data_IF_058489728165
#
_entry.id   IF_058489728165
#
_cell.length_a   1.000
_cell.length_b   1.000
_cell.length_c   1.000
_cell.angle_alpha   90.00
_cell.angle_beta   90.00
_cell.angle_gamma   90.00
#
_symmetry.space_group_name_H-M   'P 1'
#
loop_
_entity.id
_entity.type
_entity.pdbx_description
1 polymer ?
2 non-polymer ?
3 non-polymer ?
4 water ?
#
# COMPACT_ATOMS: atom_id res chain seq x y z
N UNK A 5 -28.38 -0.11 -11.77
CA UNK A 5 -27.14 -0.70 -12.36
C UNK A 5 -26.09 0.40 -12.60
N UNK A 6 -24.82 0.13 -12.22
CA UNK A 6 -23.60 0.90 -12.62
C UNK A 6 -22.34 0.25 -12.01
N UNK A 7 -21.17 0.67 -12.49
CA UNK A 7 -19.83 0.21 -12.06
C UNK A 7 -18.92 1.43 -11.87
N UNK A 8 -18.17 1.47 -10.76
CA UNK A 8 -17.20 2.57 -10.42
C UNK A 8 -15.79 1.98 -10.33
N UNK A 9 -14.85 2.55 -11.09
CA UNK A 9 -13.41 2.17 -11.06
C UNK A 9 -12.64 3.24 -10.31
N UNK A 10 -11.75 2.82 -9.41
CA UNK A 10 -10.79 3.71 -8.70
C UNK A 10 -9.40 3.12 -8.89
N UNK A 11 -8.37 3.98 -8.79
CA UNK A 11 -6.97 3.59 -9.03
C UNK A 11 -6.21 3.64 -7.70
N UNK A 12 -5.36 2.65 -7.47
CA UNK A 12 -4.43 2.57 -6.35
C UNK A 12 -3.02 2.46 -6.91
N UNK A 13 -2.06 3.03 -6.21
CA UNK A 13 -0.62 2.87 -6.50
C UNK A 13 0.01 2.30 -5.26
N UNK A 14 0.52 1.08 -5.36
CA UNK A 14 1.42 0.47 -4.38
C UNK A 14 2.83 0.61 -4.92
N UNK A 15 3.80 0.90 -4.05
CA UNK A 15 5.20 1.02 -4.45
C UNK A 15 6.12 0.94 -3.27
N UNK A 16 7.40 1.01 -3.52
CA UNK A 16 8.44 0.87 -2.49
C UNK A 16 9.74 1.45 -3.02
N UNK A 17 10.57 1.90 -2.09
CA UNK A 17 11.92 2.44 -2.35
C UNK A 17 12.89 1.67 -1.46
N UNK A 18 14.07 1.38 -1.96
CA UNK A 18 15.12 0.69 -1.20
C UNK A 18 16.48 1.28 -1.61
N UNK A 19 17.38 1.45 -0.64
CA UNK A 19 18.78 1.91 -0.85
C UNK A 19 19.69 1.30 0.22
N UNK A 20 20.99 1.16 -0.06
CA UNK A 20 22.02 0.81 0.96
C UNK A 20 22.02 1.88 2.04
N UNK A 21 22.09 1.47 3.31
CA UNK A 21 22.42 2.36 4.45
C UNK A 21 23.91 2.67 4.37
N UNK A 22 24.31 3.93 4.56
CA UNK A 22 25.74 4.34 4.67
C UNK A 22 26.33 3.61 5.88
N UNK A 23 25.57 3.54 6.98
CA UNK A 23 25.91 2.82 8.23
C UNK A 23 24.83 1.80 8.55
N UNK A 24 25.12 0.47 8.44
CA UNK A 24 24.20 -0.55 8.95
C UNK A 24 23.76 -0.29 10.41
N UNK A 25 22.59 -0.85 10.80
CA UNK A 25 21.93 -0.68 12.13
C UNK A 25 22.75 -1.42 13.19
N UNK A 26 22.27 -1.50 14.43
CA UNK A 26 22.90 -2.31 15.51
C UNK A 26 22.72 -3.81 15.23
N UNK A 27 21.69 -4.18 14.47
CA UNK A 27 21.46 -5.57 14.00
C UNK A 27 22.28 -5.80 12.73
N UNK A 28 22.79 -4.72 12.11
CA UNK A 28 23.63 -4.74 10.89
C UNK A 28 22.80 -4.78 9.60
N UNK A 29 21.53 -4.35 9.64
CA UNK A 29 20.65 -4.25 8.44
C UNK A 29 21.32 -3.34 7.41
N UNK A 30 21.37 -3.77 6.15
CA UNK A 30 22.15 -3.14 5.04
C UNK A 30 21.33 -2.04 4.37
N UNK A 31 20.00 -2.18 4.35
CA UNK A 31 19.10 -1.33 3.52
C UNK A 31 18.10 -0.61 4.40
N UNK A 32 17.75 0.60 3.97
CA UNK A 32 16.52 1.33 4.33
C UNK A 32 15.53 1.09 3.20
N UNK A 33 14.30 0.78 3.54
CA UNK A 33 13.24 0.64 2.53
C UNK A 33 11.96 1.28 3.06
N UNK A 34 11.08 1.61 2.14
CA UNK A 34 9.82 2.30 2.42
C UNK A 34 8.76 1.72 1.45
N UNK A 35 7.63 1.22 1.98
CA UNK A 35 6.48 0.71 1.18
C UNK A 35 5.28 1.61 1.43
N UNK A 36 4.48 1.89 0.40
CA UNK A 36 3.34 2.84 0.49
C UNK A 36 2.15 2.36 -0.37
N UNK A 37 0.98 2.87 -0.02
CA UNK A 37 -0.26 2.86 -0.85
C UNK A 37 -0.72 4.30 -0.96
N UNK A 38 -0.94 4.78 -2.18
CA UNK A 38 -1.39 6.15 -2.42
C UNK A 38 -2.34 6.18 -3.63
N UNK A 39 -3.06 7.29 -3.83
CA UNK A 39 -3.86 7.54 -5.05
C UNK A 39 -2.99 8.12 -6.15
N UNK A 40 -3.42 8.17 -7.41
CA UNK A 40 -2.74 8.96 -8.44
C UNK A 40 -2.89 10.46 -8.11
N UNK A 41 -2.13 11.32 -8.81
CA UNK A 41 -2.11 12.78 -8.55
C UNK A 41 -3.53 13.33 -8.52
N UNK A 42 -3.85 14.17 -7.52
CA UNK A 42 -5.14 14.90 -7.37
C UNK A 42 -6.28 13.95 -7.00
N UNK A 43 -5.97 12.74 -6.51
CA UNK A 43 -6.97 11.76 -6.02
C UNK A 43 -6.77 11.55 -4.52
N UNK A 44 -7.84 11.62 -3.74
CA UNK A 44 -7.80 11.46 -2.27
C UNK A 44 -8.50 10.14 -1.89
N UNK A 45 -7.74 9.04 -1.81
CA UNK A 45 -8.26 7.67 -1.50
C UNK A 45 -8.73 7.57 -0.05
N UNK A 46 -8.45 8.56 0.81
CA UNK A 46 -8.89 8.54 2.23
C UNK A 46 -10.42 8.48 2.28
N UNK A 47 -11.08 9.02 1.25
CA UNK A 47 -12.56 9.07 1.16
C UNK A 47 -13.16 7.66 1.24
N UNK A 48 -12.49 6.63 0.68
CA UNK A 48 -13.01 5.23 0.64
C UNK A 48 -12.06 4.21 1.27
N UNK A 49 -10.84 4.61 1.68
CA UNK A 49 -9.89 3.72 2.41
C UNK A 49 -10.04 3.99 3.90
N UNK A 50 -10.51 3.00 4.67
CA UNK A 50 -10.66 3.08 6.14
C UNK A 50 -9.28 3.05 6.76
N UNK A 51 -8.44 2.13 6.29
CA UNK A 51 -7.06 1.90 6.76
C UNK A 51 -6.34 0.97 5.79
N UNK A 52 -5.01 1.01 5.81
CA UNK A 52 -4.10 0.06 5.11
C UNK A 52 -3.32 -0.67 6.19
N UNK A 53 -3.20 -2.00 6.06
CA UNK A 53 -2.44 -2.87 7.01
C UNK A 53 -1.27 -3.49 6.24
N UNK A 54 -0.06 -3.22 6.70
CA UNK A 54 1.21 -3.72 6.14
C UNK A 54 1.69 -4.89 7.03
N UNK A 55 1.60 -6.12 6.51
CA UNK A 55 2.00 -7.36 7.22
C UNK A 55 3.49 -7.62 6.99
N UNK A 56 4.32 -7.17 7.92
CA UNK A 56 5.80 -7.26 7.84
C UNK A 56 6.25 -8.69 8.10
N UNK A 57 7.48 -9.01 7.68
CA UNK A 57 8.19 -10.27 8.00
C UNK A 57 8.14 -10.51 9.52
N UNK A 58 8.07 -11.77 9.92
CA UNK A 58 7.83 -12.23 11.32
C UNK A 58 8.99 -11.78 12.22
N UNK A 59 10.17 -11.52 11.63
CA UNK A 59 11.39 -11.03 12.33
C UNK A 59 11.12 -9.67 13.00
N UNK A 60 10.59 -8.70 12.26
CA UNK A 60 10.18 -7.36 12.77
C UNK A 60 9.17 -7.54 13.90
N UNK A 61 9.28 -6.74 14.99
CA UNK A 61 8.33 -6.81 16.09
C UNK A 61 7.13 -5.90 15.82
N UNK A 62 5.96 -6.26 16.37
CA UNK A 62 4.63 -5.70 15.97
C UNK A 62 4.58 -5.61 14.45
N UNK A 63 4.58 -6.76 13.73
CA UNK A 63 4.65 -6.76 12.27
C UNK A 63 3.35 -6.32 11.61
N UNK A 64 2.25 -6.24 12.36
CA UNK A 64 0.97 -5.67 11.90
C UNK A 64 1.07 -4.14 12.00
N UNK A 65 1.42 -3.48 10.90
CA UNK A 65 1.52 -1.99 10.83
C UNK A 65 0.25 -1.44 10.20
N UNK A 66 -0.43 -0.54 10.90
CA UNK A 66 -1.72 0.07 10.50
C UNK A 66 -1.47 1.54 10.20
N UNK A 67 -1.93 2.01 9.04
CA UNK A 67 -2.08 3.44 8.74
C UNK A 67 -3.56 3.70 8.50
N UNK A 68 -4.19 4.44 9.40
CA UNK A 68 -5.66 4.70 9.40
C UNK A 68 -5.93 5.97 8.62
N UNK A 69 -4.92 6.81 8.41
CA UNK A 69 -4.99 8.06 7.62
C UNK A 69 -3.74 8.15 6.74
N UNK A 70 -3.75 8.97 5.67
CA UNK A 70 -2.54 9.16 4.86
C UNK A 70 -1.44 9.80 5.69
N UNK A 71 -0.15 9.61 5.36
CA UNK A 71 0.29 8.74 4.27
C UNK A 71 0.25 7.26 4.67
N UNK A 72 -0.25 6.40 3.78
CA UNK A 72 -0.27 4.92 3.96
C UNK A 72 1.10 4.40 3.59
N UNK A 73 1.96 4.26 4.58
CA UNK A 73 3.36 3.86 4.36
C UNK A 73 3.99 3.28 5.64
N UNK A 74 5.04 2.47 5.44
CA UNK A 74 5.91 1.89 6.50
C UNK A 74 7.35 2.10 6.06
N UNK A 75 8.19 2.54 6.97
CA UNK A 75 9.65 2.71 6.76
C UNK A 75 10.38 1.82 7.75
N UNK A 76 11.27 0.98 7.26
CA UNK A 76 12.05 0.03 8.09
C UNK A 76 13.44 -0.12 7.48
N UNK A 77 14.30 -0.85 8.17
CA UNK A 77 15.62 -1.28 7.69
C UNK A 77 15.61 -2.80 7.58
N UNK A 78 16.45 -3.37 6.72
CA UNK A 78 16.45 -4.81 6.46
C UNK A 78 17.72 -5.32 5.85
N UNK A 79 17.81 -6.64 5.74
CA UNK A 79 18.98 -7.34 5.15
C UNK A 79 18.57 -7.99 3.82
N UNK A 80 17.29 -8.32 3.64
CA UNK A 80 16.76 -8.97 2.41
C UNK A 80 15.28 -8.62 2.18
N UNK A 81 14.85 -8.71 0.92
CA UNK A 81 13.45 -8.57 0.49
C UNK A 81 12.58 -9.70 1.00
N UNK A 82 11.26 -9.52 0.91
CA UNK A 82 10.26 -10.54 1.28
C UNK A 82 8.92 -10.22 0.60
N UNK A 83 7.95 -11.12 0.75
CA UNK A 83 6.56 -10.96 0.24
C UNK A 83 5.75 -10.30 1.35
N UNK A 84 5.26 -9.09 1.12
CA UNK A 84 4.46 -8.33 2.11
C UNK A 84 2.99 -8.36 1.72
N UNK A 85 2.13 -9.10 2.47
CA UNK A 85 0.68 -8.93 2.37
C UNK A 85 0.36 -7.48 2.73
N UNK A 86 -0.42 -6.80 1.87
CA UNK A 86 -0.95 -5.43 2.15
C UNK A 86 -2.47 -5.50 1.98
N UNK A 87 -3.20 -5.13 3.03
CA UNK A 87 -4.68 -5.15 3.09
C UNK A 87 -5.21 -3.70 3.01
N UNK A 88 -5.97 -3.39 1.98
CA UNK A 88 -6.67 -2.08 1.86
C UNK A 88 -8.14 -2.30 2.27
N UNK A 89 -8.48 -1.86 3.49
CA UNK A 89 -9.85 -1.93 4.06
C UNK A 89 -10.65 -0.73 3.58
N UNK A 90 -11.85 -0.97 3.04
CA UNK A 90 -12.72 0.08 2.47
C UNK A 90 -13.70 0.59 3.54
N UNK A 91 -14.18 1.82 3.38
CA UNK A 91 -15.30 2.41 4.16
C UNK A 91 -16.63 1.97 3.51
N UNK A 92 -16.79 0.66 3.31
CA UNK A 92 -17.96 0.02 2.68
C UNK A 92 -18.68 -0.78 3.75
N UNK A 93 -20.02 -0.78 3.75
CA UNK A 93 -20.84 -1.51 4.75
C UNK A 93 -21.08 -2.94 4.24
N UNK A 94 -21.24 -3.12 2.93
CA UNK A 94 -21.44 -4.45 2.29
C UNK A 94 -20.11 -4.94 1.68
N UNK A 95 -20.14 -6.04 0.93
CA UNK A 95 -18.95 -6.70 0.34
C UNK A 95 -18.56 -5.99 -0.96
N UNK A 96 -17.24 -5.98 -1.35
CA UNK A 96 -16.15 -6.45 -0.48
C UNK A 96 -15.77 -5.37 0.55
N UNK A 97 -15.30 -5.79 1.72
CA UNK A 97 -14.91 -4.90 2.86
C UNK A 97 -13.46 -4.47 2.69
N UNK A 98 -12.69 -5.25 1.96
CA UNK A 98 -11.23 -5.04 1.75
C UNK A 98 -10.79 -5.73 0.47
N UNK A 99 -9.53 -5.53 0.12
CA UNK A 99 -8.78 -6.22 -0.97
C UNK A 99 -7.35 -6.45 -0.46
N UNK A 100 -6.83 -7.67 -0.65
CA UNK A 100 -5.44 -8.06 -0.28
C UNK A 100 -4.57 -8.11 -1.53
N UNK A 101 -3.34 -7.61 -1.40
CA UNK A 101 -2.26 -7.72 -2.40
C UNK A 101 -1.11 -8.41 -1.72
N UNK A 102 -0.35 -9.20 -2.45
CA UNK A 102 0.96 -9.71 -1.99
C UNK A 102 2.00 -8.89 -2.71
N UNK A 103 2.71 -8.04 -1.98
CA UNK A 103 3.65 -7.08 -2.57
C UNK A 103 5.06 -7.68 -2.57
N UNK A 104 5.71 -7.64 -3.72
CA UNK A 104 7.10 -8.10 -3.94
C UNK A 104 8.07 -7.02 -3.45
N UNK A 105 8.44 -7.02 -2.17
CA UNK A 105 9.42 -6.06 -1.59
C UNK A 105 10.84 -6.59 -1.79
N UNK A 106 11.53 -6.14 -2.84
CA UNK A 106 12.92 -6.51 -3.19
C UNK A 106 13.87 -5.33 -2.98
N UNK A 107 15.15 -5.64 -2.76
CA UNK A 107 16.21 -4.66 -2.37
C UNK A 107 17.24 -4.55 -3.50
N UNK A 108 17.90 -3.40 -3.63
CA UNK A 108 19.01 -3.20 -4.62
C UNK A 108 20.26 -3.86 -4.04
N UNK A 109 20.75 -4.90 -4.73
CA UNK A 109 21.85 -5.77 -4.24
C UNK A 109 23.07 -5.61 -5.14
N UNK A 110 24.28 -5.72 -4.57
CA UNK A 110 25.59 -5.72 -5.29
C UNK A 110 25.78 -4.39 -6.04
N UNK A 111 25.57 -3.26 -5.34
CA UNK A 111 25.88 -1.91 -5.84
C UNK A 111 25.04 -1.45 -7.03
N UNK A 112 23.83 -2.00 -7.19
CA UNK A 112 22.83 -1.47 -8.17
C UNK A 112 22.22 -0.22 -7.56
N UNK A 113 21.82 0.78 -8.37
CA UNK A 113 21.29 2.02 -7.82
C UNK A 113 20.07 1.74 -6.95
N UNK A 114 19.61 2.70 -6.13
CA UNK A 114 18.40 2.51 -5.35
C UNK A 114 17.21 1.99 -6.17
N UNK A 115 16.30 1.30 -5.49
CA UNK A 115 15.03 0.76 -6.05
C UNK A 115 13.93 1.80 -5.78
N UNK A 116 13.14 2.09 -6.79
CA UNK A 116 12.02 3.05 -6.75
C UNK A 116 10.95 2.53 -7.73
N UNK A 117 10.07 1.63 -7.25
CA UNK A 117 9.12 0.85 -8.11
C UNK A 117 7.68 1.19 -7.75
N UNK A 118 6.82 1.19 -8.75
CA UNK A 118 5.39 1.51 -8.63
C UNK A 118 4.57 0.36 -9.25
N UNK A 119 3.50 -0.03 -8.58
CA UNK A 119 2.56 -1.09 -9.02
C UNK A 119 1.18 -0.48 -9.02
N UNK A 120 0.58 -0.31 -10.19
CA UNK A 120 -0.74 0.36 -10.35
C UNK A 120 -1.85 -0.67 -10.40
N UNK A 121 -2.83 -0.55 -9.50
CA UNK A 121 -3.97 -1.46 -9.37
C UNK A 121 -5.24 -0.69 -9.70
N UNK A 122 -6.11 -1.27 -10.52
CA UNK A 122 -7.46 -0.74 -10.82
C UNK A 122 -8.46 -1.60 -10.05
N UNK A 123 -9.32 -0.98 -9.24
CA UNK A 123 -10.44 -1.67 -8.54
C UNK A 123 -11.73 -1.36 -9.29
N UNK A 124 -12.52 -2.39 -9.61
CA UNK A 124 -13.87 -2.31 -10.23
C UNK A 124 -14.92 -2.71 -9.19
N UNK A 125 -15.76 -1.78 -8.76
CA UNK A 125 -16.88 -2.02 -7.83
C UNK A 125 -18.20 -2.06 -8.61
N UNK A 126 -18.84 -3.23 -8.64
CA UNK A 126 -20.16 -3.46 -9.28
C UNK A 126 -21.26 -3.10 -8.26
N UNK A 127 -22.12 -2.14 -8.62
CA UNK A 127 -23.36 -1.79 -7.88
C UNK A 127 -23.05 -1.47 -6.43
N UNK A 128 -22.11 -0.55 -6.14
CA UNK A 128 -21.86 -0.16 -4.74
C UNK A 128 -23.13 0.48 -4.19
N UNK A 129 -23.33 0.46 -2.86
CA UNK A 129 -24.40 1.23 -2.17
C UNK A 129 -24.24 2.72 -2.54
N UNK A 130 -25.24 3.53 -2.24
CA UNK A 130 -25.24 4.98 -2.54
C UNK A 130 -24.08 5.62 -1.78
N UNK A 131 -24.03 5.40 -0.46
CA UNK A 131 -23.03 5.97 0.48
C UNK A 131 -21.60 5.71 -0.02
N UNK A 132 -21.28 4.46 -0.36
CA UNK A 132 -19.92 4.01 -0.78
C UNK A 132 -19.61 4.53 -2.18
N UNK A 133 -20.60 4.58 -3.06
CA UNK A 133 -20.46 5.12 -4.45
C UNK A 133 -20.02 6.59 -4.38
N UNK A 134 -20.51 7.37 -3.41
CA UNK A 134 -20.14 8.79 -3.21
C UNK A 134 -18.65 8.87 -2.84
N UNK A 135 -18.23 8.09 -1.84
CA UNK A 135 -16.82 8.01 -1.37
C UNK A 135 -15.89 7.68 -2.55
N UNK A 136 -16.24 6.68 -3.38
CA UNK A 136 -15.42 6.26 -4.54
C UNK A 136 -15.23 7.45 -5.51
N UNK A 137 -16.33 8.13 -5.86
CA UNK A 137 -16.35 9.28 -6.83
C UNK A 137 -15.65 10.50 -6.22
N UNK A 138 -15.87 10.77 -4.92
CA UNK A 138 -15.17 11.83 -4.14
C UNK A 138 -13.66 11.61 -4.16
N UNK A 139 -13.22 10.35 -4.19
CA UNK A 139 -11.79 9.98 -4.23
C UNK A 139 -11.24 10.14 -5.65
N UNK A 140 -12.11 10.41 -6.63
CA UNK A 140 -11.75 10.50 -8.07
C UNK A 140 -12.09 9.23 -8.84
N UNK A 141 -13.00 8.40 -8.34
CA UNK A 141 -13.54 7.24 -9.07
C UNK A 141 -14.32 7.69 -10.30
N UNK A 142 -14.41 6.85 -11.34
CA UNK A 142 -15.14 7.13 -12.61
C UNK A 142 -16.17 6.02 -12.87
N UNK A 143 -17.39 6.38 -13.26
CA UNK A 143 -18.45 5.42 -13.67
C UNK A 143 -18.22 5.00 -15.12
N UNK A 144 -18.66 3.79 -15.50
CA UNK A 144 -18.41 3.20 -16.84
C UNK A 144 -19.74 2.68 -17.42
X LIG B 1 -9.35 7.45 -7.64
X LIG B 1 -8.93 6.73 -8.78
X LIG B 1 -8.43 7.25 -6.50
X LIG B 1 -8.48 5.93 -6.01
X LIG C 1 12.59 -8.80 -8.82
X LIG C 1 13.85 -8.25 -8.48
X LIG C 1 11.75 -9.17 -7.63
X LIG C 1 12.21 -10.30 -6.91
X LIG D 1 15.64 -8.39 6.34
X LIG D 1 14.88 -8.47 7.32
X LIG D 1 14.89 -7.41 8.38
X LIG D 1 14.04 -9.49 7.50
X LIG D 1 14.09 -10.70 6.69
X LIG D 1 13.19 -10.63 5.47
X LIG D 1 13.41 -11.80 4.52
X LIG D 1 12.99 -13.14 5.10
X LIG D 1 13.04 -14.35 4.15
X LIG D 1 13.85 -14.05 2.92
X LIG D 1 11.63 -14.80 3.73
X LIG D 1 11.18 -14.57 2.61
X LIG D 1 10.90 -15.41 4.53
#
# INVERSE_FOLDING_TARGET
SMDNQCTVQVRLELGHRAQLRKKPTTEGFTHDWMVFVRGPEQCDIQHFVEKVVFWLHDSFPKPRRVCKEPPYKVEESGYAGFIMPIEVHFKNKEEPRKVCFTYDLFLNLEGNPPVNHLRCEKLTFNNPTTEFRYKLLRAGGVMVMPEGAHHHHHH
EDO C1 O1 C2 O2
EDO C1 O1 C2 O2
ALY OH CH CH3 NZ CE CD CG CB CA N C O OXT
#
